data_IF_128203194206
#
_entry.id   IF_128203194206
#
_cell.length_a   1.000
_cell.length_b   1.000
_cell.length_c   1.000
_cell.angle_alpha   90.00
_cell.angle_beta   90.00
_cell.angle_gamma   90.00
#
_symmetry.space_group_name_H-M   'P 1'
#
loop_
_entity.id
_entity.type
_entity.pdbx_description
1 polymer ?
#
# COMPACT_ATOMS: atom_id res chain seq x y z
N UNK A 1 -3.86 23.50 -14.77
CA UNK A 1 -4.12 21.83 -14.79
C UNK A 1 -4.64 21.49 -14.20
N UNK A 2 -5.82 21.03 -14.23
CA UNK A 2 -6.35 20.09 -13.25
C UNK A 2 -5.66 19.26 -12.52
N UNK A 3 -4.97 18.85 -11.28
CA UNK A 3 -4.15 17.54 -11.12
C UNK A 3 -5.69 16.39 -10.77
N UNK A 4 -5.93 16.00 -11.20
CA UNK A 4 -7.00 14.71 -10.83
C UNK A 4 -6.58 14.12 -9.81
N UNK A 5 -6.45 14.29 -8.56
CA UNK A 5 -6.20 13.80 -6.83
C UNK A 5 -8.01 13.12 -6.78
N UNK A 6 -7.63 11.76 -7.40
CA UNK A 6 -8.42 10.88 -6.76
C UNK A 6 -8.88 11.12 -5.32
N UNK A 7 -9.21 11.76 -4.58
CA UNK A 7 -9.39 11.61 -3.12
C UNK A 7 -10.38 10.18 -2.49
N UNK A 8 -9.96 9.07 -2.55
CA UNK A 8 -10.33 7.95 -2.48
C UNK A 8 -11.31 8.43 -0.86
N UNK A 9 -12.16 8.54 -0.46
CA UNK A 9 -13.07 8.86 0.47
C UNK A 9 -13.62 7.57 1.12
N UNK A 10 -12.41 7.08 1.91
CA UNK A 10 -12.10 5.90 2.94
C UNK A 10 -12.09 6.23 4.36
N UNK A 11 -13.03 6.31 5.07
CA UNK A 11 -13.40 6.70 6.60
C UNK A 11 -12.24 5.25 7.14
N UNK A 12 -11.71 5.55 7.48
CA UNK A 12 -10.36 4.88 8.21
C UNK A 12 -10.95 4.11 9.62
N UNK A 13 -11.66 3.73 9.57
CA UNK A 13 -12.02 3.06 10.86
C UNK A 13 -10.67 2.47 11.10
N UNK A 14 -9.97 2.67 12.60
CA UNK A 14 -8.91 1.49 13.06
C UNK A 14 -9.42 0.48 13.68
N UNK A 15 -9.22 -0.54 12.83
CA UNK A 15 -9.91 -2.10 13.12
C UNK A 15 -9.25 -3.33 14.20
N UNK A 16 -8.08 -2.47 14.53
CA UNK A 16 -7.23 -3.13 15.52
C UNK A 16 -7.63 -2.65 16.56
N UNK A 17 -7.99 -1.74 17.31
CA UNK A 17 -8.90 -1.64 18.40
C UNK A 17 -8.85 -3.36 19.38
N UNK A 18 -9.17 -4.02 18.71
CA UNK A 18 -9.16 -5.41 19.21
C UNK A 18 -7.42 -5.98 18.83
N UNK A 19 -6.68 -6.61 20.00
CA UNK A 19 -5.62 -7.49 19.57
C UNK A 19 -6.65 -8.43 19.08
N UNK A 20 -7.07 -9.02 17.82
CA UNK A 20 -7.39 -10.28 17.49
C UNK A 20 -5.84 -11.11 17.54
N UNK A 21 -5.82 -12.35 18.29
CA UNK A 21 -4.65 -13.17 18.46
C UNK A 21 -4.57 -14.42 17.48
N UNK A 22 -4.83 -13.33 15.95
CA UNK A 22 -4.29 -14.30 14.77
C UNK A 22 -4.15 -13.12 13.54
N UNK A 23 -3.65 -12.06 13.37
CA UNK A 23 -3.01 -10.84 12.83
C UNK A 23 -1.48 -11.39 12.59
N UNK A 24 -1.26 -12.10 11.60
CA UNK A 24 -0.31 -12.64 11.07
C UNK A 24 0.53 -11.50 10.90
N UNK A 25 0.39 -10.35 10.95
CA UNK A 25 1.69 -9.28 10.65
C UNK A 25 1.43 -8.34 12.04
N UNK A 26 1.33 -8.67 13.38
CA UNK A 26 1.02 -7.19 14.35
C UNK A 26 2.39 -6.85 14.83
N UNK A 27 3.45 -8.17 14.08
CA UNK A 27 4.91 -6.96 14.48
C UNK A 27 5.57 -6.08 13.40
N UNK A 28 4.96 -5.72 12.27
CA UNK A 28 5.31 -4.88 11.61
C UNK A 28 5.36 -3.70 11.92
N UNK A 29 6.82 -3.33 10.74
CA UNK A 29 6.83 -1.66 11.16
C UNK A 29 5.81 -0.65 10.72
N UNK A 30 4.51 -1.07 10.07
CA UNK A 30 3.31 -0.76 9.56
C UNK A 30 2.17 -0.35 10.81
N UNK A 31 2.55 -1.62 11.87
CA UNK A 31 1.67 -1.17 13.00
C UNK A 31 2.38 -0.05 13.42
N UNK A 32 3.34 0.43 13.92
CA UNK A 32 4.21 1.73 14.40
C UNK A 32 3.57 2.84 13.73
N UNK A 33 3.21 2.68 12.60
CA UNK A 33 3.47 4.06 11.79
C UNK A 33 1.25 4.25 11.88
N UNK A 34 0.52 3.10 11.54
CA UNK A 34 -0.91 2.98 11.41
C UNK A 34 -1.80 3.85 12.15
N UNK A 35 -1.47 4.17 13.33
CA UNK A 35 -2.18 5.30 14.25
C UNK A 35 -2.07 6.42 13.83
N UNK A 36 -0.84 6.69 12.92
CA UNK A 36 -0.85 7.84 12.63
C UNK A 36 -0.94 8.58 10.94
N UNK A 37 -1.45 7.33 10.56
CA UNK A 37 -2.22 7.67 9.33
C UNK A 37 -3.07 8.84 9.30
N UNK A 38 -2.89 9.74 8.10
CA UNK A 38 -3.88 10.51 8.51
C UNK A 38 -4.56 10.71 6.98
N UNK A 39 -3.93 9.64 5.51
CA UNK A 39 -4.68 9.83 4.53
C UNK A 39 -3.91 8.79 3.88
N UNK A 40 -5.14 8.56 2.48
CA UNK A 40 -4.88 7.26 1.70
C UNK A 40 -4.48 8.13 0.28
N UNK A 41 -3.87 7.56 -0.26
CA UNK A 41 -3.63 8.33 -1.96
C UNK A 41 -3.54 6.77 -2.72
N UNK A 42 -4.07 6.77 -3.90
CA UNK A 42 -4.14 5.72 -4.65
C UNK A 42 -3.48 5.80 -5.95
N UNK A 43 -2.51 6.09 -6.63
CA UNK A 43 -1.80 6.37 -7.70
C UNK A 43 -2.55 5.92 -8.85
N UNK A 44 -3.26 6.75 -10.30
CA UNK A 44 -3.45 6.24 -11.53
C UNK A 44 -2.52 5.03 -12.17
N UNK A 45 -1.17 4.57 -11.81
CA UNK A 45 -0.79 3.61 -12.46
C UNK A 45 -1.41 2.43 -11.37
N UNK A 46 -1.67 2.02 -10.26
CA UNK A 46 -1.92 1.65 -9.41
C UNK A 46 -2.89 0.88 -10.25
N UNK A 47 -4.27 1.54 -10.45
CA UNK A 47 -5.59 1.22 -11.14
C UNK A 47 -5.38 0.68 -12.57
N UNK A 48 -4.69 1.29 -13.25
CA UNK A 48 -3.89 0.58 -14.56
C UNK A 48 -3.45 -0.76 -14.64
N UNK A 49 -2.81 -1.26 -13.66
CA UNK A 49 -1.99 -2.27 -13.10
C UNK A 49 -2.92 -3.59 -13.04
N UNK A 50 -4.39 -3.12 -12.73
CA UNK A 50 -5.63 -4.16 -12.07
C UNK A 50 -6.14 -4.03 -13.25
N UNK A 51 -6.62 -2.82 -14.01
CA UNK A 51 -7.08 -2.84 -15.23
C UNK A 51 -8.96 -2.61 -15.04
N UNK A 52 -8.98 -3.14 -13.36
CA UNK A 52 -10.31 -2.81 -12.73
C UNK A 52 -10.71 -2.00 -11.53
N UNK A 53 -11.14 -1.31 -11.67
CA UNK A 53 -11.57 -0.05 -10.41
C UNK A 53 -12.01 -0.45 -9.21
N UNK A 54 -12.92 -1.49 -9.33
CA UNK A 54 -13.84 -2.48 -8.54
C UNK A 54 -12.69 -2.85 -7.30
N UNK A 55 -11.90 -3.71 -8.11
CA UNK A 55 -10.89 -4.86 -7.33
C UNK A 55 -10.15 -4.12 -6.65
N UNK A 56 -9.64 -2.66 -7.53
CA UNK A 56 -8.57 -1.98 -6.73
C UNK A 56 -9.45 -1.25 -5.36
N UNK A 57 -10.84 -0.98 -5.75
CA UNK A 57 -11.29 -0.60 -3.98
C UNK A 57 -10.95 -1.41 -2.85
N UNK A 58 -11.34 -2.57 -3.37
CA UNK A 58 -11.39 -3.95 -2.70
C UNK A 58 -10.35 -4.13 -1.81
N UNK A 59 -8.87 -4.11 -3.12
CA UNK A 59 -7.77 -4.40 -2.51
C UNK A 59 -7.13 -3.36 -1.81
N UNK A 60 -7.58 -2.33 -1.84
CA UNK A 60 -6.44 -0.79 -1.01
C UNK A 60 -7.48 -1.09 0.43
N UNK A 61 -8.93 -1.34 0.26
CA UNK A 61 -9.72 -1.72 1.82
C UNK A 61 -9.62 -2.82 2.79
N UNK A 62 -8.92 -3.97 2.11
CA UNK A 62 -8.72 -5.07 2.34
C UNK A 62 -7.06 -4.54 3.04
N UNK A 63 -6.38 -4.09 2.61
CA UNK A 63 -5.02 -4.20 3.23
C UNK A 63 -5.38 -2.78 4.22
N UNK A 64 -5.95 -2.04 4.26
CA UNK A 64 -6.16 -0.88 5.07
C UNK A 64 -7.15 -1.66 6.53
N UNK A 65 -8.44 -2.66 6.43
CA UNK A 65 -9.01 -3.49 7.23
C UNK A 65 -8.11 -4.11 7.78
N UNK A 66 -6.74 -4.43 7.52
CA UNK A 66 -5.92 -5.66 7.72
C UNK A 66 -6.79 -7.33 7.73
N UNK A 67 -7.68 -7.41 6.98
CA UNK A 67 -8.63 -8.66 6.47
C UNK A 67 -7.24 -9.53 6.36
N UNK A 68 -7.19 -10.50 7.15
CA UNK A 68 -5.91 -11.32 6.30
C UNK A 68 -6.70 -12.72 5.54
N UNK A 69 -7.98 -12.41 5.28
CA UNK A 69 -8.60 -13.73 4.74
C UNK A 69 -7.90 -14.32 3.30
N UNK A 70 -7.31 -13.10 2.52
CA UNK A 70 -7.01 -13.33 1.39
C UNK A 70 -5.18 -12.77 0.76
N UNK A 71 -4.57 -12.80 2.14
CA UNK A 71 -3.16 -12.52 1.95
C UNK A 71 -2.36 -13.18 2.29
N UNK A 72 -1.26 -13.79 1.33
CA UNK A 72 -0.27 -14.84 2.35
C UNK A 72 0.66 -14.03 2.80
N UNK A 73 1.00 -12.55 2.76
CA UNK A 73 1.94 -11.56 3.51
C UNK A 73 1.11 -10.23 3.19
N UNK A 74 1.16 -9.34 4.36
CA UNK A 74 0.84 -7.86 4.33
C UNK A 74 1.26 -7.04 5.50
N UNK A 75 1.47 -6.32 4.58
CA UNK A 75 2.60 -4.79 5.46
C UNK A 75 3.90 -5.84 5.70
N UNK A 76 4.52 -6.61 4.66
CA UNK A 76 6.23 -6.98 4.77
C UNK A 76 6.92 -5.65 4.45
N UNK A 77 7.45 -5.13 5.43
CA UNK A 77 8.26 -3.71 5.13
C UNK A 77 9.98 -4.61 4.48
N UNK A 78 9.47 -3.61 3.22
CA UNK A 78 10.82 -3.83 2.59
C UNK A 78 12.09 -3.17 2.31
N UNK A 79 12.01 -1.45 2.22
CA UNK A 79 12.83 -0.85 2.74
C UNK A 79 12.56 0.76 2.78
N UNK A 80 13.63 1.72 3.23
CA UNK A 80 13.51 2.83 2.95
C UNK A 80 13.86 3.85 2.05
N UNK A 81 12.82 4.58 1.72
CA UNK A 81 13.03 5.40 -0.54
C UNK A 81 12.97 6.65 0.21
N UNK A 82 13.87 7.38 0.09
CA UNK A 82 13.99 8.66 0.94
C UNK A 82 12.80 9.13 2.31
N UNK A 83 13.23 8.45 2.82
CA UNK A 83 12.55 8.89 4.42
C UNK A 83 11.12 8.22 4.18
N UNK A 84 10.31 7.78 3.34
CA UNK A 84 8.88 7.11 3.43
C UNK A 84 9.40 5.60 3.34
N UNK A 85 8.71 4.69 4.12
CA UNK A 85 8.49 3.09 4.38
C UNK A 85 7.88 2.17 3.44
N UNK A 86 8.55 1.85 2.47
CA UNK A 86 8.09 1.13 1.65
C UNK A 86 7.43 -0.45 2.36
N UNK A 87 5.89 -0.67 1.43
CA UNK A 87 5.55 -1.82 2.11
C UNK A 87 5.09 -2.84 0.87
N UNK A 88 5.01 -4.18 0.81
CA UNK A 88 4.55 -5.02 0.05
C UNK A 88 3.24 -5.76 0.77
N UNK A 89 2.12 -6.42 0.31
CA UNK A 89 0.97 -7.08 0.30
C UNK A 89 0.94 -7.84 -0.70
N UNK A 90 1.11 -9.41 -0.45
CA UNK A 90 1.37 -10.65 -0.80
C UNK A 90 -0.01 -11.06 -1.42
N UNK A 91 -0.85 -10.96 -2.41
CA UNK A 91 -2.36 -11.89 -2.70
C UNK A 91 -1.58 -13.17 -3.56
N UNK A 92 -3.17 -13.86 -4.26
CA UNK A 92 -3.56 -14.73 -5.10
C UNK A 92 -2.48 -14.48 -6.65
N UNK A 93 -1.37 -14.43 -6.25
CA UNK A 93 0.42 -14.06 -7.73
C UNK A 93 -0.06 -12.58 -7.91
N UNK A 94 -0.48 -11.43 -6.83
CA UNK A 94 -0.35 -10.34 -6.62
C UNK A 94 1.10 -9.60 -5.85
N UNK A 95 1.98 -8.93 -6.13
CA UNK A 95 2.56 -8.18 -5.56
C UNK A 95 2.06 -6.75 -5.60
N UNK A 96 1.53 -5.97 -4.39
CA UNK A 96 0.85 -4.77 -3.63
C UNK A 96 1.90 -4.07 -3.34
N UNK A 97 2.58 -2.90 -4.09
CA UNK A 97 3.28 -1.90 -3.36
C UNK A 97 2.90 -0.49 -3.00
N UNK A 98 3.22 -0.48 -1.71
CA UNK A 98 2.64 0.97 -1.03
C UNK A 98 4.06 1.74 -0.21
N UNK A 99 3.74 3.13 0.06
CA UNK A 99 4.65 3.25 0.98
C UNK A 99 3.42 4.16 1.98
N UNK A 100 4.18 4.58 2.95
CA UNK A 100 4.13 6.05 4.14
C UNK A 100 4.93 6.65 4.01
N UNK A 101 4.53 8.12 3.58
CA UNK A 101 5.35 8.85 3.46
C UNK A 101 5.77 9.90 4.85
N UNK A 102 6.20 10.42 4.81
CA UNK A 102 6.27 11.69 5.81
C UNK A 102 5.32 12.69 6.56
N UNK A 103 4.21 12.88 5.65
CA UNK A 103 2.93 13.34 6.09
C UNK A 103 2.44 12.22 6.43
N UNK A 104 2.84 11.20 6.96
CA UNK A 104 1.79 9.78 7.43
C UNK A 104 0.76 9.85 6.13
N UNK A 105 0.61 9.76 5.14
CA UNK A 105 -0.40 9.10 4.25
C UNK A 105 0.16 8.11 3.36
N UNK A 106 -0.53 7.00 3.34
CA UNK A 106 -0.16 5.34 2.08
C UNK A 106 -0.64 6.01 0.98
N UNK A 107 0.01 5.76 0.24
CA UNK A 107 0.46 5.79 -1.13
C UNK A 107 0.76 4.36 -2.02
N UNK A 108 -0.45 4.05 -2.24
CA UNK A 108 -0.68 2.84 -3.47
C UNK A 108 -0.25 3.35 -5.09
N UNK A 109 0.97 2.55 -4.85
CA UNK A 109 2.14 2.72 -6.33
C UNK A 109 2.09 2.45 -7.37
N UNK A 110 1.77 0.59 -7.20
CA UNK A 110 1.62 -0.07 -8.14
C UNK A 110 1.05 -1.89 -7.69
N UNK A 111 0.82 -2.41 -8.68
CA UNK A 111 0.57 -3.88 -8.65
C UNK A 111 1.35 -5.13 -9.87
N UNK A 112 1.99 -5.42 -9.18
CA UNK A 112 2.67 -6.66 -9.89
C UNK A 112 2.36 -7.99 -10.01
N UNK A 113 1.88 -8.37 -11.42
CA UNK A 113 1.38 -10.25 -11.02
C UNK A 113 2.79 -10.94 -11.55
N UNK A 114 4.38 -10.56 -11.11
CA UNK A 114 5.41 -11.03 -11.82
C UNK A 114 6.82 -10.48 -10.76
N UNK A 115 7.06 -11.72 -9.99
CA UNK A 115 8.21 -11.71 -8.91
C UNK A 115 9.35 -10.65 -9.47
N UNK A 116 9.88 -10.68 -10.60
CA UNK A 116 11.39 -10.16 -11.21
C UNK A 116 10.16 -8.58 -11.89
N UNK A 117 9.11 -8.46 -12.01
CA UNK A 117 9.12 -6.72 -12.41
C UNK A 117 9.03 -6.24 -11.26
N UNK A 118 8.26 -6.82 -10.24
CA UNK A 118 8.11 -6.08 -8.58
C UNK A 118 10.12 -5.95 -8.14
N UNK A 119 10.57 -6.97 -8.38
CA UNK A 119 12.20 -7.08 -8.14
C UNK A 119 12.96 -5.73 -8.28
N UNK A 120 12.71 -6.04 -10.02
CA UNK A 120 13.25 -4.69 -10.80
C UNK A 120 12.39 -3.30 -9.99
N UNK A 121 11.58 -3.53 -9.90
CA UNK A 121 10.60 -1.99 -9.73
C UNK A 121 11.33 -1.74 -8.15
N UNK A 122 11.81 -2.54 -6.94
CA UNK A 122 12.53 -2.68 -5.83
C UNK A 122 13.73 -1.77 -6.12
N UNK A 123 14.57 -1.99 -6.81
CA UNK A 123 16.04 -1.98 -7.47
C UNK A 123 16.03 -0.31 -7.90
N UNK A 124 14.63 0.39 -8.88
CA UNK A 124 14.39 1.08 -9.55
C UNK A 124 13.88 2.44 -8.68
N UNK A 125 14.37 2.91 -7.22
CA UNK A 125 14.44 3.74 -6.68
C UNK A 125 14.25 5.21 -7.19
N UNK A 126 14.79 5.67 -7.81
CA UNK A 126 14.30 6.80 -8.84
C UNK A 126 12.40 7.05 -9.12
N UNK A 127 12.32 5.38 -9.96
CA UNK A 127 11.05 5.27 -10.31
C UNK A 127 10.08 5.39 -9.12
N UNK A 128 10.57 4.66 -7.62
CA UNK A 128 9.69 5.19 -6.55
C UNK A 128 9.64 6.46 -6.35
N UNK A 129 10.54 6.76 -5.84
CA UNK A 129 11.07 8.57 -5.99
C UNK A 129 9.85 9.48 -7.01
N UNK A 130 9.97 9.42 -7.45
CA UNK A 130 9.11 10.19 -8.65
C UNK A 130 7.61 9.45 -8.52
N UNK A 131 7.12 8.27 -7.90
CA UNK A 131 5.74 8.22 -7.79
C UNK A 131 5.07 8.86 -6.32
N UNK A 132 6.30 8.68 -5.71
CA UNK A 132 6.03 9.48 -4.52
C UNK A 132 5.92 11.15 -4.84
N UNK A 133 6.47 11.75 -5.32
CA UNK A 133 6.84 13.02 -5.90
C UNK A 133 5.71 13.46 -6.34
N UNK A 134 4.94 12.71 -6.97
CA UNK A 134 4.11 12.88 -7.75
C UNK A 134 2.83 12.16 -7.45
N UNK A 135 1.96 11.91 -6.30
CA UNK A 135 1.11 11.10 -5.45
C UNK A 135 0.87 12.03 -4.73
#
# INVERSE_FOLDING_TARGET
>A
MPVADSNFDVDLKIPCVEQKDHCLNCHSHFMAVRPHIRGIVVTKRFFKDLKDEEKAKEIVRDVLDCSNADFNELHKFEEHVNGCMVFRAKTEGMHIVYCVDKNMRIIFMRVFKNFKEYEKFLDDKKEISKLIMHA
#
